data_IF_615526848392
#
_entry.id   IF_615526848392
#
_cell.length_a   1.000
_cell.length_b   1.000
_cell.length_c   1.000
_cell.angle_alpha   90.00
_cell.angle_beta   90.00
_cell.angle_gamma   90.00
#
_symmetry.space_group_name_H-M   'P 1'
#
loop_
_entity.id
_entity.type
_entity.pdbx_description
1 polymer ?
#
# COMPACT_ATOMS: atom_id res chain seq x y z
N UNK A 1 -9.49 4.52 9.72
CA UNK A 1 -10.42 3.43 10.29
C UNK A 1 -11.63 4.02 11.27
N UNK A 2 -11.35 4.95 12.23
CA UNK A 2 -12.31 5.50 13.09
C UNK A 2 -13.89 5.65 12.62
N UNK A 3 -13.79 5.84 11.20
CA UNK A 3 -14.96 6.13 10.15
C UNK A 3 -15.55 5.04 9.83
N UNK A 4 -15.10 3.81 9.46
CA UNK A 4 -15.15 2.92 8.89
C UNK A 4 -16.25 2.26 9.60
N UNK A 5 -17.46 2.22 8.75
CA UNK A 5 -18.63 0.67 9.62
C UNK A 5 -19.07 0.14 8.27
N UNK A 6 -19.66 -0.90 8.58
CA UNK A 6 -20.66 -2.09 7.89
C UNK A 6 -21.81 -1.69 7.71
N UNK A 7 -22.19 -1.79 6.07
CA UNK A 7 -22.89 -1.03 5.45
C UNK A 7 -22.43 -0.12 4.76
N UNK A 8 -21.23 0.77 4.97
CA UNK A 8 -21.05 1.86 4.41
C UNK A 8 -20.49 1.63 2.91
N UNK A 9 -20.39 2.35 1.98
CA UNK A 9 -20.27 2.20 0.42
C UNK A 9 -18.32 2.40 0.15
N UNK A 10 -17.75 1.69 -0.43
CA UNK A 10 -16.37 2.38 -1.03
C UNK A 10 -16.23 4.20 -1.49
N UNK A 11 -16.92 4.48 -1.83
CA UNK A 11 -17.00 5.77 -2.70
C UNK A 11 -17.45 6.73 -1.11
N UNK A 12 -18.25 6.12 -0.21
CA UNK A 12 -18.39 7.44 0.99
C UNK A 12 -16.93 7.13 1.78
N UNK A 13 -16.51 6.20 1.78
CA UNK A 13 -15.00 5.84 2.40
C UNK A 13 -14.70 7.40 1.88
N UNK A 14 -14.24 6.88 0.57
CA UNK A 14 -13.16 7.78 -0.52
C UNK A 14 -13.68 9.61 -0.31
N UNK A 15 -14.69 9.57 -0.31
CA UNK A 15 -15.30 10.75 -0.49
C UNK A 15 -14.95 11.39 0.91
N UNK A 16 -15.40 10.72 2.08
CA UNK A 16 -14.65 11.11 3.08
C UNK A 16 -12.83 11.37 3.51
N UNK A 17 -12.19 10.36 2.90
CA UNK A 17 -10.60 10.69 3.21
C UNK A 17 -10.16 11.85 2.27
N UNK A 18 -10.84 12.09 1.18
CA UNK A 18 -10.60 13.56 0.50
C UNK A 18 -10.80 14.68 0.96
N UNK A 19 -12.49 14.53 1.60
CA UNK A 19 -12.59 15.92 2.34
C UNK A 19 -12.08 16.61 3.55
N UNK A 20 -10.85 15.38 3.94
CA UNK A 20 -10.65 15.39 5.43
C UNK A 20 -8.94 16.04 4.74
N UNK A 21 -8.37 15.44 3.94
CA UNK A 21 -7.08 16.26 3.36
C UNK A 21 -7.58 17.88 2.96
N UNK A 22 -8.41 17.95 2.60
CA UNK A 22 -8.56 19.20 2.23
C UNK A 22 -8.83 20.08 3.18
N UNK A 23 -9.74 19.38 4.49
CA UNK A 23 -9.85 20.08 5.45
C UNK A 23 -8.22 20.25 6.48
N UNK A 24 -7.28 19.26 5.83
CA UNK A 24 -6.16 19.84 6.70
C UNK A 24 -5.13 20.70 5.83
N UNK A 25 -5.60 21.03 4.87
CA UNK A 25 -4.89 21.81 4.43
C UNK A 25 -3.93 21.22 2.34
N UNK A 26 -4.44 20.38 2.10
CA UNK A 26 -4.22 19.59 1.23
C UNK A 26 -4.81 20.40 -0.01
N UNK A 27 -3.65 20.60 -1.30
CA UNK A 27 -4.18 21.52 -2.59
C UNK A 27 -4.46 20.51 -3.67
N UNK A 28 -4.42 19.32 -3.20
CA UNK A 28 -5.03 18.21 -4.43
C UNK A 28 -4.67 16.80 -3.78
N UNK A 29 -5.41 15.69 -4.78
CA UNK A 29 -4.92 14.39 -4.38
C UNK A 29 -3.55 13.98 -5.17
N UNK A 30 -2.84 12.99 -4.52
CA UNK A 30 -1.71 12.76 -5.73
C UNK A 30 -2.48 11.68 -6.69
N UNK A 31 -3.45 10.68 -6.82
CA UNK A 31 -4.04 10.10 -7.84
C UNK A 31 -5.55 9.69 -6.79
N UNK A 32 -6.73 9.12 -7.65
CA UNK A 32 -8.03 9.32 -7.14
C UNK A 32 -7.74 8.27 -6.11
N UNK A 33 -8.13 8.24 -5.24
CA UNK A 33 -8.68 7.66 -3.94
C UNK A 33 -8.92 6.52 -4.09
N UNK A 34 -8.36 4.61 -3.87
CA UNK A 34 -8.85 3.52 -3.91
C UNK A 34 -9.73 3.11 -2.46
N UNK A 35 -10.53 2.64 -2.64
CA UNK A 35 -11.05 2.06 -1.38
C UNK A 35 -11.81 0.64 -2.43
N UNK A 36 -11.39 -0.29 -1.66
CA UNK A 36 -12.01 -1.50 -1.90
C UNK A 36 -12.19 -2.40 -1.01
N UNK A 37 -13.90 -3.03 -1.31
CA UNK A 37 -13.80 -4.06 -0.46
C UNK A 37 -13.72 -5.59 -0.62
N UNK A 38 -13.27 -6.39 0.48
CA UNK A 38 -13.55 -7.76 0.06
C UNK A 38 -13.30 -8.20 -1.60
N UNK A 39 -13.89 -8.85 -2.13
CA UNK A 39 -13.37 -8.89 -3.78
C UNK A 39 -12.51 -7.96 -4.70
N UNK A 40 -13.50 -6.97 -4.23
CA UNK A 40 -12.84 -5.80 -5.31
C UNK A 40 -11.22 -5.23 -5.26
N UNK A 41 -10.94 -5.55 -3.70
CA UNK A 41 -9.12 -5.60 -3.18
C UNK A 41 -8.25 -6.44 -4.43
N UNK A 42 -8.94 -7.08 -4.86
CA UNK A 42 -8.15 -8.10 -6.27
C UNK A 42 -7.67 -7.64 -6.99
N UNK A 43 -8.46 -6.51 -7.23
CA UNK A 43 -8.32 -5.00 -8.63
C UNK A 43 -7.20 -4.18 -8.19
N UNK A 44 -5.99 -4.13 -8.46
CA UNK A 44 -5.24 -3.23 -8.01
C UNK A 44 -5.95 -1.75 -8.04
N UNK A 45 -6.47 -1.04 -9.54
CA UNK A 45 -6.62 0.07 -10.09
C UNK A 45 -8.26 0.47 -9.92
N UNK A 46 -8.87 -0.49 -9.12
CA UNK A 46 -10.44 -0.35 -8.80
C UNK A 46 -10.84 0.93 -8.11
N UNK A 47 -11.83 1.32 -9.23
CA UNK A 47 -12.58 2.79 -8.55
C UNK A 47 -13.47 2.46 -7.58
N UNK A 48 -13.84 3.44 -6.74
CA UNK A 48 -14.79 2.89 -5.67
C UNK A 48 -15.81 3.20 -6.23
N UNK A 49 -16.68 2.14 -5.71
CA UNK A 49 -17.74 1.96 -6.09
C UNK A 49 -19.23 2.50 -4.96
N UNK A 50 -20.07 3.30 -5.61
CA UNK A 50 -21.51 3.65 -4.79
C UNK A 50 -22.41 3.04 -4.35
N UNK A 51 -22.40 1.64 -4.88
CA UNK A 51 -23.30 0.42 -4.51
C UNK A 51 -22.66 -0.56 -3.85
N UNK A 52 -21.57 -0.36 -3.80
CA UNK A 52 -21.11 -1.89 -2.81
C UNK A 52 -20.62 -1.30 -1.69
N UNK A 53 -21.25 -2.42 -0.73
CA UNK A 53 -21.43 -2.28 0.39
C UNK A 53 -20.47 -3.01 1.64
N UNK A 54 -20.14 -2.58 2.26
CA UNK A 54 -18.96 -3.35 3.83
C UNK A 54 -19.94 -4.13 4.15
N UNK A 55 -19.35 -5.35 4.30
CA UNK A 55 -19.81 -6.32 5.21
C UNK A 55 -18.88 -6.94 6.29
N UNK A 56 -19.31 -7.55 7.17
CA UNK A 56 -18.10 -8.01 8.01
C UNK A 56 -17.58 -9.15 7.80
N UNK A 57 -16.52 -9.42 8.34
CA UNK A 57 -15.58 -10.50 7.49
C UNK A 57 -14.81 -9.86 6.15
N UNK A 58 -15.28 -8.60 5.37
CA UNK A 58 -14.33 -8.20 4.46
C UNK A 58 -13.40 -7.47 5.16
N UNK A 59 -11.97 -7.50 3.95
CA UNK A 59 -10.96 -6.58 4.12
C UNK A 59 -11.45 -5.24 3.46
N UNK A 60 -10.78 -4.39 3.98
CA UNK A 60 -10.79 -2.80 3.48
C UNK A 60 -9.45 -2.84 3.27
N UNK A 61 -9.24 -2.47 1.83
CA UNK A 61 -7.73 -1.74 1.30
C UNK A 61 -8.14 -0.64 1.04
N UNK A 62 -7.65 0.58 1.55
CA UNK A 62 -7.54 1.74 1.50
C UNK A 62 -6.31 2.37 0.75
N UNK A 63 -5.87 2.77 -0.22
CA UNK A 63 -4.80 3.52 -0.84
C UNK A 63 -5.03 4.97 -1.10
N UNK A 64 -4.36 6.04 -0.53
CA UNK A 64 -4.88 7.03 -0.37
C UNK A 64 -3.57 8.20 -0.53
N UNK A 65 -3.45 9.20 -1.33
CA UNK A 65 -2.44 10.22 -1.10
C UNK A 65 -2.79 12.10 -1.20
N UNK A 66 -2.23 12.81 -0.95
CA UNK A 66 -2.62 13.98 -1.44
C UNK A 66 -1.46 14.86 -1.88
N UNK A 67 -1.54 16.10 -2.14
CA UNK A 67 -0.77 16.95 -2.37
C UNK A 67 -0.43 18.04 -1.39
N UNK A 68 0.80 17.84 -0.83
CA UNK A 68 1.18 18.92 0.21
C UNK A 68 2.30 19.36 0.11
N UNK A 69 2.04 20.98 -0.16
CA UNK A 69 3.83 21.97 -0.71
C UNK A 69 4.23 21.54 -1.77
N UNK A 70 2.65 21.03 -2.63
CA UNK A 70 3.71 20.77 -3.85
C UNK A 70 4.47 19.00 -4.18
N UNK A 71 4.49 18.20 -2.84
CA UNK A 71 4.69 17.21 -3.32
C UNK A 71 4.22 15.99 -2.49
N UNK A 72 3.44 14.84 -3.94
CA UNK A 72 2.65 13.73 -3.53
C UNK A 72 3.13 12.89 -2.18
N UNK A 73 2.09 12.35 -1.41
CA UNK A 73 2.27 11.57 -0.56
C UNK A 73 1.45 10.39 -1.11
N UNK A 74 1.56 9.30 -0.68
CA UNK A 74 1.16 7.74 -0.84
C UNK A 74 1.20 6.83 0.12
N UNK A 75 0.25 6.33 0.60
CA UNK A 75 0.02 5.16 1.55
C UNK A 75 -1.15 4.29 1.13
N UNK A 76 -0.79 2.70 1.37
CA UNK A 76 -1.83 1.97 1.21
C UNK A 76 -1.72 0.90 2.63
N UNK A 77 -3.15 0.88 3.28
CA UNK A 77 -3.27 -0.17 4.55
C UNK A 77 -4.56 -0.75 4.24
N UNK A 78 -4.52 -2.35 4.66
CA UNK A 78 -5.40 -2.92 4.74
C UNK A 78 -6.71 -2.99 6.39
N UNK A 79 -7.14 -2.97 6.41
CA UNK A 79 -8.11 -3.14 7.16
C UNK A 79 -9.34 -4.48 7.07
N UNK A 80 -10.07 -4.88 8.38
CA UNK A 80 -11.14 -5.90 7.97
C UNK A 80 -12.72 -5.61 9.05
N UNK A 81 -13.59 -5.87 7.96
CA UNK A 81 -14.93 -5.17 9.34
C UNK A 81 -15.06 -6.49 10.25
N UNK A 82 -15.61 -5.65 11.19
CA UNK A 82 -15.78 -6.34 12.58
C UNK A 82 -14.45 -7.69 12.97
N UNK A 83 -14.75 -8.67 11.69
CA UNK A 83 -13.47 -9.80 12.20
C UNK A 83 -12.72 -10.34 10.96
N UNK A 84 -11.76 -11.35 11.59
CA UNK A 84 -10.39 -11.46 10.32
C UNK A 84 -10.29 -12.96 10.59
N UNK A 85 -10.47 -13.58 9.63
CA UNK A 85 -10.11 -14.98 9.65
C UNK A 85 -8.73 -15.72 9.19
N UNK A 86 -8.37 -16.52 9.43
CA UNK A 86 -7.02 -17.41 9.68
C UNK A 86 -6.27 -16.78 8.57
N UNK A 87 -6.81 -17.24 6.90
CA UNK A 87 -6.37 -16.86 5.71
C UNK A 87 -5.92 -15.62 5.80
N UNK A 88 -6.81 -14.77 6.07
CA UNK A 88 -6.72 -13.56 5.84
C UNK A 88 -5.14 -12.66 7.07
N UNK A 89 -5.11 -13.36 8.12
CA UNK A 89 -4.16 -13.04 9.13
C UNK A 89 -2.90 -13.11 8.44
N UNK A 90 -2.58 -14.75 8.05
CA UNK A 90 -1.56 -15.57 7.30
C UNK A 90 -1.21 -14.34 6.25
N UNK A 91 -1.83 -13.84 5.61
CA UNK A 91 -1.78 -13.05 4.03
C UNK A 91 -1.24 -11.63 4.18
N UNK A 92 -2.15 -11.40 5.57
CA UNK A 92 -1.49 -9.99 6.09
C UNK A 92 -0.26 -9.99 6.63
N UNK A 93 0.36 -10.99 7.33
CA UNK A 93 1.30 -10.87 7.81
C UNK A 93 2.61 -11.00 6.99
N UNK A 94 2.19 -12.20 5.99
CA UNK A 94 2.65 -12.47 5.33
C UNK A 94 3.60 -10.83 4.07
N UNK A 95 2.46 -10.22 3.60
CA UNK A 95 2.71 -8.99 3.04
C UNK A 95 3.14 -8.12 4.37
N UNK A 96 2.71 -7.98 4.95
CA UNK A 96 3.20 -7.26 6.07
C UNK A 96 5.18 -7.44 6.28
N UNK A 97 5.70 -8.89 6.36
CA UNK A 97 6.67 -9.37 7.01
C UNK A 97 7.74 -8.57 5.43
N UNK A 98 7.01 -9.02 4.43
CA UNK A 98 7.52 -8.76 2.76
C UNK A 98 7.85 -7.31 2.86
N UNK A 99 7.08 -6.31 3.30
CA UNK A 99 7.43 -4.43 3.40
C UNK A 99 8.36 -4.63 4.54
N UNK A 100 8.43 -4.99 5.98
CA UNK A 100 9.45 -5.02 6.74
C UNK A 100 11.06 -5.16 5.99
N UNK A 101 10.94 -6.26 5.54
CA UNK A 101 12.63 -7.18 5.04
C UNK A 101 12.85 -6.47 3.71
N UNK A 102 12.05 -6.15 2.81
CA UNK A 102 12.75 -4.92 1.70
C UNK A 102 12.82 -3.77 2.26
N UNK A 103 12.53 -3.08 3.45
CA UNK A 103 12.91 -1.60 4.10
C UNK A 103 14.31 -1.89 4.78
N UNK A 104 14.20 -3.59 5.57
CA UNK A 104 15.41 -3.33 6.54
C UNK A 104 16.53 -3.01 5.66
N UNK A 105 16.38 -3.64 4.36
CA UNK A 105 18.05 -3.56 3.75
C UNK A 105 18.44 -2.30 3.10
N UNK A 106 17.39 -1.43 2.95
CA UNK A 106 17.33 -0.13 2.40
C UNK A 106 18.58 0.79 2.92
N UNK A 107 19.66 1.06 2.15
CA UNK A 107 20.66 2.02 2.15
C UNK A 107 21.12 2.48 0.66
N UNK A 108 22.07 3.55 1.01
CA UNK A 108 23.41 3.93 -0.34
C UNK A 108 23.98 2.42 -1.16
N UNK A 109 23.44 2.76 -2.05
CA UNK A 109 24.48 1.01 -2.77
C UNK A 109 23.86 0.32 -2.97
N UNK A 110 22.63 -0.33 -2.32
CA UNK A 110 21.87 -1.33 -2.85
C UNK A 110 21.13 -1.33 -4.03
N UNK A 111 20.75 -2.34 -4.42
CA UNK A 111 20.51 -2.50 -5.71
C UNK A 111 18.99 -2.41 -5.49
N UNK A 112 18.09 -1.70 -6.71
CA UNK A 112 16.40 -2.36 -6.56
C UNK A 112 16.26 -3.64 -6.50
N UNK A 113 16.86 -3.70 -7.59
CA UNK A 113 16.39 -5.76 -7.36
C UNK A 113 16.44 -6.23 -6.14
N UNK A 114 17.60 -6.12 -5.74
CA UNK A 114 17.80 -6.85 -4.34
C UNK A 114 16.99 -6.57 -3.68
N UNK A 115 15.80 -5.09 -3.26
CA UNK A 115 14.98 -4.86 -2.17
C UNK A 115 13.95 -5.95 -2.50
N UNK A 116 14.00 -5.65 -4.21
CA UNK A 116 12.49 -6.37 -4.31
C UNK A 116 12.33 -7.56 -4.04
N UNK A 117 13.78 -8.88 -4.42
CA UNK A 117 13.89 -9.74 -3.90
C UNK A 117 13.36 -10.10 -2.58
N UNK A 118 13.27 -9.31 -1.61
CA UNK A 118 13.69 -9.45 0.02
C UNK A 118 11.80 -9.66 0.20
N UNK A 119 10.91 -8.85 -0.92
CA UNK A 119 9.75 -9.03 -0.59
C UNK A 119 9.13 -10.29 -1.54
N UNK A 120 9.67 -10.06 -2.65
CA UNK A 120 9.25 -11.37 -3.97
C UNK A 120 9.42 -12.34 -3.37
N UNK A 121 10.71 -13.07 -3.33
CA UNK A 121 11.22 -14.23 -2.87
C UNK A 121 10.64 -14.80 -1.92
N UNK A 122 10.53 -13.92 -0.41
CA UNK A 122 9.65 -14.44 0.44
C UNK A 122 7.77 -14.83 0.39
N UNK A 123 7.31 -14.09 -0.40
CA UNK A 123 5.88 -14.21 -1.35
C UNK A 123 6.21 -15.89 -1.74
N UNK A 124 7.25 -15.77 -2.90
CA UNK A 124 6.91 -16.75 -3.74
C UNK A 124 6.93 -18.04 -2.97
N UNK A 125 7.97 -18.10 -1.96
CA UNK A 125 8.43 -19.36 -0.84
C UNK A 125 7.46 -19.93 -0.41
N UNK A 126 6.47 -18.79 0.31
CA UNK A 126 5.36 -18.70 0.68
C UNK A 126 3.83 -19.44 -0.16
N UNK A 127 4.53 -19.68 -1.49
CA UNK A 127 3.18 -20.11 -2.38
C UNK A 127 2.63 -19.27 -3.11
N UNK A 128 2.62 -17.72 -2.83
CA UNK A 128 1.46 -17.12 -3.27
C UNK A 128 2.34 -15.98 -4.25
N UNK A 129 3.39 -16.05 -4.62
CA UNK A 129 4.23 -15.70 -6.39
C UNK A 129 3.43 -15.32 -7.60
N UNK A 130 2.09 -16.21 -7.41
CA UNK A 130 1.30 -16.36 -8.45
C UNK A 130 0.44 -14.79 -8.36
N UNK A 131 0.41 -14.56 -7.04
CA UNK A 131 -0.40 -13.57 -6.83
C UNK A 131 -0.48 -12.32 -6.87
N UNK A 132 0.40 -11.86 -6.91
CA UNK A 132 1.57 -11.06 -7.35
C UNK A 132 2.55 -10.65 -8.38
N UNK A 133 2.41 -9.50 -9.59
CA UNK A 133 2.77 -9.74 -10.91
C UNK A 133 3.17 -7.99 -11.14
N UNK A 134 3.24 -7.30 -10.10
CA UNK A 134 3.40 -5.99 -9.98
C UNK A 134 5.02 -5.68 -9.51
N UNK A 135 5.44 -4.30 -9.85
CA UNK A 135 6.94 -3.81 -9.01
C UNK A 135 6.42 -4.06 -7.46
N UNK A 136 7.45 -3.90 -7.33
CA UNK A 136 7.49 -3.78 -5.60
C UNK A 136 7.31 -1.94 -5.03
N UNK A 137 7.75 -1.34 -5.98
CA UNK A 137 7.76 0.20 -5.70
C UNK A 137 7.60 1.15 -6.82
N UNK A 138 7.57 2.59 -6.70
CA UNK A 138 7.88 3.25 -7.51
C UNK A 138 8.42 4.81 -7.03
N UNK A 139 9.03 5.38 -7.58
CA UNK A 139 9.65 6.81 -7.06
C UNK A 139 8.40 7.80 -7.53
N UNK A 140 8.69 8.54 -5.92
CA UNK A 140 7.28 9.24 -5.89
C UNK A 140 7.93 11.15 -5.72
N UNK A 141 7.75 12.47 -5.60
CA UNK A 141 7.94 13.15 -5.42
C UNK A 141 6.65 14.23 -5.88
N UNK A 142 7.35 15.50 -6.67
CA UNK A 142 6.20 16.61 -7.21
C UNK A 142 5.31 15.70 -7.98
N UNK A 143 5.45 14.43 -8.73
CA UNK A 143 4.30 13.91 -9.33
C UNK A 143 4.29 12.70 -8.38
N UNK A 144 2.86 11.91 -8.50
CA UNK A 144 2.95 10.13 -7.87
C UNK A 144 3.53 9.71 -8.47
N UNK A 145 3.91 8.80 -9.55
CA UNK A 145 4.90 8.34 -10.31
C UNK A 145 5.79 9.17 -11.03
N UNK A 146 7.16 8.78 -10.61
CA UNK A 146 8.38 9.65 -11.29
C UNK A 146 9.43 8.41 -12.13
N UNK A 147 10.17 9.04 -12.51
CA UNK A 147 10.85 8.06 -13.20
C UNK A 147 11.97 7.09 -12.17
N UNK A 148 11.55 6.02 -12.45
CA UNK A 148 12.37 4.87 -11.88
C UNK A 148 11.28 3.73 -11.30
N UNK A 149 11.30 2.66 -10.79
CA UNK A 149 10.61 1.84 -9.92
C UNK A 149 11.42 0.68 -9.63
N UNK A 150 11.33 -0.26 -8.16
CA UNK A 150 11.73 -0.96 -7.51
C UNK A 150 11.08 -2.42 -7.80
N UNK A 151 11.81 -2.68 -8.73
CA UNK A 151 11.60 -3.88 -9.53
C UNK A 151 13.02 -5.00 -9.61
N UNK A 152 12.57 -6.23 -9.93
CA UNK A 152 13.54 -7.63 -10.03
C UNK A 152 14.39 -6.78 -11.52
N UNK A 153 14.24 -6.73 -12.41
CA UNK A 153 15.15 -5.76 -13.32
C UNK A 153 15.87 -4.65 -13.44
N UNK A 154 15.96 -3.99 -12.15
CA UNK A 154 15.98 -2.54 -12.00
C UNK A 154 17.29 -2.60 -10.80
N UNK A 155 18.79 -2.83 -11.73
CA UNK A 155 19.84 -2.89 -11.05
C UNK A 155 20.56 -1.63 -10.39
N UNK A 156 20.08 -0.50 -10.83
CA UNK A 156 20.33 0.79 -10.11
C UNK A 156 20.47 0.69 -8.74
N UNK A 157 21.43 1.47 -8.35
CA UNK A 157 21.35 1.24 -6.78
C UNK A 157 20.56 2.63 -5.83
N UNK A 158 20.29 2.11 -5.05
CA UNK A 158 19.56 3.73 -3.98
C UNK A 158 20.94 4.69 -3.40
N UNK A 159 19.92 6.16 -3.70
CA UNK A 159 21.47 6.88 -3.22
C UNK A 159 20.86 7.92 -2.31
N UNK A 160 21.66 8.51 -1.77
CA UNK A 160 20.92 9.66 -0.78
C UNK A 160 20.05 10.37 -1.35
N UNK A 161 18.72 10.65 -0.57
CA UNK A 161 17.77 11.50 -1.27
C UNK A 161 16.57 11.07 -1.62
N UNK A 162 16.71 9.64 -2.16
CA UNK A 162 15.70 8.70 -3.58
C UNK A 162 14.29 9.36 -2.77
N UNK A 163 13.30 8.79 -2.82
CA UNK A 163 12.22 8.25 -1.97
C UNK A 163 11.46 7.79 -2.93
N UNK A 164 10.44 6.55 -2.69
CA UNK A 164 9.97 5.56 -3.42
C UNK A 164 9.03 4.95 -2.20
N UNK A 165 8.27 4.00 -3.46
CA UNK A 165 7.17 3.38 -2.48
C UNK A 165 8.18 1.91 -2.40
N UNK A 166 7.43 0.99 -0.89
CA UNK A 166 7.38 -0.17 -0.67
C UNK A 166 6.17 -0.76 -0.53
N UNK A 167 5.27 -1.73 -1.77
CA UNK A 167 4.15 -1.97 -1.42
C UNK A 167 3.53 -3.30 -2.50
N UNK A 168 4.28 -4.19 -1.63
CA UNK A 168 3.66 -5.63 -1.74
C UNK A 168 2.38 -6.00 -1.54
N UNK A 169 1.86 -6.71 -2.49
CA UNK A 169 0.72 -7.01 -2.56
C UNK A 169 0.40 -8.79 -2.87
N UNK A 170 -0.96 -9.15 -2.18
CA UNK A 170 -1.54 -10.59 -2.20
C UNK A 170 -2.63 -10.34 -2.99
N UNK A 171 -2.63 -10.58 -4.02
CA UNK A 171 -4.22 -10.72 -4.68
C UNK A 171 -5.30 -11.65 -5.49
N UNK A 172 -6.07 -12.02 -4.35
CA UNK A 172 -6.80 -13.45 -4.74
C UNK A 172 -7.77 -13.12 -5.62
N UNK A 173 -7.92 -13.01 -7.26
CA UNK A 173 -9.28 -13.18 -7.90
C UNK A 173 -10.34 -13.74 -7.23
N UNK A 174 -11.47 -12.74 -7.41
CA UNK A 174 -12.87 -13.29 -6.72
C UNK A 174 -13.04 -13.67 -5.12
N UNK A 175 -11.58 -13.30 -4.56
CA UNK A 175 -11.63 -13.46 -2.95
C UNK A 175 -11.51 -11.69 -2.40
N UNK A 176 -9.81 -11.73 -2.10
CA UNK A 176 -10.02 -10.27 -1.39
C UNK A 176 -8.63 -9.67 -2.18
N UNK A 177 -8.14 -9.22 -1.45
CA UNK A 177 -6.69 -8.49 -2.02
C UNK A 177 -5.82 -8.14 -0.55
N UNK A 178 -4.45 -7.61 -0.25
CA UNK A 178 -4.27 -7.37 0.84
C UNK A 178 -2.73 -6.66 0.36
N UNK A 179 -2.67 -5.22 0.61
CA UNK A 179 -1.32 -4.54 0.10
C UNK A 179 -1.29 -3.26 1.46
N UNK A 180 0.13 -3.39 1.82
CA UNK A 180 0.64 -2.68 2.67
C UNK A 180 1.55 -1.53 1.90
N UNK A 181 1.97 -0.48 2.11
CA UNK A 181 2.63 0.17 1.42
C UNK A 181 2.94 1.59 2.35
N UNK A 182 4.40 1.53 2.15
CA UNK A 182 5.37 3.25 2.82
C UNK A 182 6.30 4.02 1.86
N UNK A 183 6.50 4.67 1.92
CA UNK A 183 7.60 5.42 1.60
C UNK A 183 8.72 5.72 2.17
N UNK A 184 10.14 5.89 1.51
CA UNK A 184 11.07 5.60 2.29
C UNK A 184 11.75 6.43 1.52
N UNK A 185 12.74 7.38 2.67
CA UNK A 185 13.55 8.07 2.22
C UNK A 185 14.75 7.60 2.38
N UNK A 186 15.64 7.58 1.17
CA UNK A 186 17.36 6.68 1.55
C UNK A 186 17.69 7.90 2.65
N UNK A 187 18.79 7.53 3.21
CA UNK A 187 19.49 8.50 4.18
C UNK A 187 20.43 8.49 3.97
N UNK A 188 21.76 9.19 4.24
CA UNK A 188 23.42 9.39 4.14
C UNK A 188 23.69 7.58 4.57
N UNK A 189 23.44 6.70 5.80
CA UNK A 189 23.27 5.93 5.87
C UNK A 189 22.28 5.00 6.13
N UNK A 190 21.36 4.75 5.80
CA UNK A 190 20.37 4.17 6.02
C UNK A 190 19.08 4.27 5.05
N UNK A 191 17.91 4.25 5.95
CA UNK A 191 16.78 5.00 5.73
C UNK A 191 15.92 5.80 6.80
N UNK A 192 14.50 6.33 5.99
CA UNK A 192 13.39 7.03 7.11
C UNK A 192 12.16 6.42 6.34
N UNK A 193 11.18 5.84 7.54
CA UNK A 193 10.23 5.81 6.58
C UNK A 193 9.06 7.04 6.73
N UNK A 194 8.44 7.49 5.97
CA UNK A 194 7.66 8.87 5.55
C UNK A 194 6.15 8.63 6.15
N UNK A 195 6.08 7.13 5.96
CA UNK A 195 4.71 6.74 7.27
C UNK A 195 4.82 5.96 7.97
N UNK A 196 4.49 6.49 9.28
CA UNK A 196 4.43 6.28 10.70
C UNK A 196 3.13 5.43 11.25
N UNK A 197 2.07 5.42 9.96
CA UNK A 197 1.05 4.26 10.28
C UNK A 197 0.83 2.72 10.52
N UNK A 198 1.01 2.09 11.44
CA UNK A 198 1.05 0.99 11.72
C UNK A 198 0.68 -0.25 11.24
N UNK A 199 1.59 -1.12 10.86
CA UNK A 199 1.22 -2.04 9.19
C UNK A 199 0.36 -3.10 9.91
N UNK A 200 0.54 -3.58 11.45
CA UNK A 200 -0.36 -4.77 11.73
C UNK A 200 -2.15 -4.21 11.29
N UNK A 201 -2.74 -5.46 11.10
CA UNK A 201 -4.19 -5.87 11.15
C UNK A 201 -4.80 -5.58 11.84
N UNK A 202 -6.26 -5.08 11.55
CA UNK A 202 -6.88 -4.00 12.58
C UNK A 202 -8.24 -4.26 12.23
N UNK A 203 -9.05 -4.87 12.90
CA UNK A 203 -10.61 -4.75 12.60
C UNK A 203 -11.15 -3.33 12.76
N UNK A 204 -11.83 -3.03 11.90
CA UNK A 204 -13.17 -1.49 11.62
C UNK A 204 -14.47 -2.13 11.73
N UNK A 205 -15.37 -0.84 12.13
CA UNK A 205 -16.53 -1.22 11.95
C UNK A 205 -17.48 -1.44 13.53
#
# INVERSE_FOLDING_TARGET
AAYIKEGMTEKQIADFIEAEYYKEGATGLSFDTIVCFGANAADQHHSPSETRTLKAGECVLIDMGCIWNGYCSDMTRTFYCKSVDEEQVTIHDLVRTAVEKAEAIIKPGVRFCDIDAQARDLIGEAGYGEYWKIRLGHFIGQEDHEYGDVSPINKNVAEPGMIFSIEPGIYIEGKYGVRIEDLVLVTEDGYELLNVVDKKYRTVG
#
